data_IF_621522785047
#
_entry.id   IF_621522785047
#
_cell.length_a   1.000
_cell.length_b   1.000
_cell.length_c   1.000
_cell.angle_alpha   90.00
_cell.angle_beta   90.00
_cell.angle_gamma   90.00
#
_symmetry.space_group_name_H-M   'P 1'
#
loop_
_entity.id
_entity.type
_entity.pdbx_description
1 polymer ?
#
# COMPACT_ATOMS: atom_id res chain seq x y z
N UNK A 1 -70.68 -40.85 32.17
CA UNK A 1 -69.26 -40.19 31.23
C UNK A 1 -68.66 -39.23 31.34
N UNK A 2 -68.64 -38.28 32.56
CA UNK A 2 -68.47 -36.84 32.42
C UNK A 2 -67.48 -36.06 33.67
N UNK A 3 -66.79 -36.98 34.45
CA UNK A 3 -65.91 -36.28 35.61
C UNK A 3 -64.47 -35.57 34.55
N UNK A 4 -64.35 -36.09 33.81
CA UNK A 4 -63.16 -35.84 33.09
C UNK A 4 -63.12 -34.71 32.35
N UNK A 5 -64.82 -33.49 32.42
CA UNK A 5 -64.52 -32.02 32.01
C UNK A 5 -64.03 -30.78 32.83
N UNK A 6 -64.41 -31.07 34.37
CA UNK A 6 -64.02 -29.86 34.87
C UNK A 6 -62.36 -29.64 34.98
N UNK A 7 -62.17 -30.35 35.54
CA UNK A 7 -60.48 -30.29 35.92
C UNK A 7 -59.37 -30.11 34.23
N UNK A 8 -59.66 -30.36 33.08
CA UNK A 8 -59.40 -29.72 32.39
C UNK A 8 -59.27 -28.97 31.76
N UNK A 9 -60.85 -28.37 31.70
CA UNK A 9 -61.30 -26.95 31.72
C UNK A 9 -60.82 -26.00 32.53
N UNK A 10 -60.63 -26.27 33.97
CA UNK A 10 -59.63 -25.62 34.94
C UNK A 10 -58.19 -25.28 34.84
N UNK A 11 -57.56 -26.57 34.30
CA UNK A 11 -55.93 -26.25 33.82
C UNK A 11 -56.04 -25.79 32.62
N UNK A 12 -57.07 -25.65 31.79
CA UNK A 12 -56.99 -24.89 30.25
C UNK A 12 -57.39 -23.62 30.77
N UNK A 13 -57.86 -22.92 31.60
CA UNK A 13 -58.25 -21.82 32.33
C UNK A 13 -56.82 -21.34 32.70
N UNK A 14 -56.46 -22.38 33.94
CA UNK A 14 -54.92 -22.08 34.20
C UNK A 14 -53.65 -21.21 33.60
N UNK A 15 -53.73 -22.27 32.30
CA UNK A 15 -52.76 -21.98 31.47
C UNK A 15 -52.84 -20.74 30.27
N UNK A 16 -54.12 -20.74 30.19
CA UNK A 16 -55.02 -19.16 29.19
C UNK A 16 -54.14 -17.95 30.25
N UNK A 17 -54.21 -17.95 31.15
CA UNK A 17 -54.12 -17.08 32.07
C UNK A 17 -52.41 -16.25 32.52
N UNK A 18 -51.95 -17.69 32.81
CA UNK A 18 -50.12 -17.87 32.91
C UNK A 18 -50.05 -16.96 31.85
N UNK A 19 -50.15 -17.83 30.18
CA UNK A 19 -49.77 -17.41 28.84
C UNK A 19 -50.28 -15.63 28.67
N UNK A 20 -51.20 -15.41 29.23
CA UNK A 20 -51.75 -14.23 29.22
C UNK A 20 -51.31 -13.14 29.73
N UNK A 21 -50.58 -13.53 31.28
CA UNK A 21 -49.85 -12.76 32.22
C UNK A 21 -47.76 -12.89 31.25
N UNK A 22 -47.72 -13.98 30.92
CA UNK A 22 -46.16 -13.85 29.78
C UNK A 22 -46.57 -12.54 29.33
N UNK A 23 -47.49 -12.96 27.99
CA UNK A 23 -47.61 -12.12 27.00
C UNK A 23 -47.36 -10.57 27.75
N UNK A 24 -47.92 -9.88 28.92
CA UNK A 24 -48.31 -8.63 29.64
C UNK A 24 -46.63 -8.42 29.85
N UNK A 25 -45.92 -9.35 30.51
CA UNK A 25 -44.55 -9.42 30.86
C UNK A 25 -43.34 -9.14 29.95
N UNK A 26 -43.37 -9.99 28.82
CA UNK A 26 -42.66 -9.84 27.35
C UNK A 26 -43.03 -8.59 26.44
N UNK A 27 -44.58 -7.81 26.56
CA UNK A 27 -44.63 -6.41 26.28
C UNK A 27 -44.31 -5.42 26.85
N UNK A 28 -44.24 -5.64 28.23
CA UNK A 28 -43.22 -4.44 29.00
C UNK A 28 -41.88 -4.04 28.85
N UNK A 29 -41.35 -5.66 28.92
CA UNK A 29 -39.55 -5.69 28.81
C UNK A 29 -39.37 -5.38 27.25
N UNK A 30 -40.47 -5.70 26.43
CA UNK A 30 -39.90 -4.96 24.85
C UNK A 30 -40.42 -3.52 24.42
N UNK A 31 -40.86 -2.55 25.73
CA UNK A 31 -41.68 -1.58 25.52
C UNK A 31 -40.05 -1.10 26.60
N UNK A 32 -39.52 -1.17 27.61
CA UNK A 32 -38.75 -1.18 28.36
C UNK A 32 -37.62 -1.10 27.48
N UNK A 33 -37.01 -2.08 26.51
CA UNK A 33 -35.82 -2.43 25.43
C UNK A 33 -35.76 -1.15 24.45
N UNK A 34 -37.02 -0.81 24.11
CA UNK A 34 -37.32 0.36 23.09
C UNK A 34 -36.85 1.83 23.73
N UNK A 35 -37.08 1.79 25.17
CA UNK A 35 -37.02 3.31 25.74
C UNK A 35 -35.53 3.16 25.94
N UNK A 36 -35.15 2.11 26.35
CA UNK A 36 -33.22 2.25 26.68
C UNK A 36 -32.68 2.71 25.54
N UNK A 37 -33.09 2.11 24.21
CA UNK A 37 -32.48 2.18 22.86
C UNK A 37 -32.76 3.39 22.53
N UNK A 38 -33.97 4.20 22.44
CA UNK A 38 -34.22 5.57 22.02
C UNK A 38 -33.05 6.68 23.38
N UNK A 39 -33.05 5.90 24.85
CA UNK A 39 -32.03 7.02 25.89
C UNK A 39 -30.63 6.95 25.01
N UNK A 40 -30.27 5.71 24.86
CA UNK A 40 -28.85 5.32 24.29
C UNK A 40 -28.65 6.25 22.75
N UNK A 41 -29.14 6.15 21.95
CA UNK A 41 -29.09 7.39 21.17
C UNK A 41 -29.27 8.74 20.67
N UNK A 42 -30.23 9.34 22.08
CA UNK A 42 -30.29 10.65 22.41
C UNK A 42 -28.93 11.06 23.36
N UNK A 43 -28.60 10.24 24.26
CA UNK A 43 -26.99 10.38 24.67
C UNK A 43 -26.10 10.74 24.05
N UNK A 44 -25.51 9.67 22.88
CA UNK A 44 -24.92 9.58 21.94
C UNK A 44 -24.89 10.52 21.01
N UNK A 45 -26.12 11.09 20.32
CA UNK A 45 -26.46 12.48 19.92
C UNK A 45 -26.25 13.95 20.60
N UNK A 46 -26.25 13.65 22.03
CA UNK A 46 -25.90 14.89 22.89
C UNK A 46 -24.48 15.19 22.97
N UNK A 47 -23.68 13.81 23.55
CA UNK A 47 -22.29 13.85 23.47
C UNK A 47 -21.36 14.34 22.11
N UNK A 48 -22.03 13.82 20.92
CA UNK A 48 -21.76 14.44 19.26
C UNK A 48 -21.67 15.72 19.13
N UNK A 49 -23.09 16.51 19.35
CA UNK A 49 -22.98 17.93 19.54
C UNK A 49 -22.19 18.75 20.41
N UNK A 50 -22.19 18.54 22.13
CA UNK A 50 -21.32 18.73 22.85
C UNK A 50 -19.19 18.57 22.63
N UNK A 51 -19.22 17.45 22.00
CA UNK A 51 -17.77 17.37 21.75
C UNK A 51 -17.59 18.54 20.44
N UNK A 52 -18.79 18.08 19.69
CA UNK A 52 -18.75 19.63 18.28
C UNK A 52 -18.26 20.91 19.03
N UNK A 53 -18.87 21.48 19.64
CA UNK A 53 -19.29 22.81 20.26
C UNK A 53 -18.13 22.84 21.18
N UNK A 54 -17.57 22.02 22.00
CA UNK A 54 -16.17 22.24 22.71
C UNK A 54 -15.06 22.17 21.84
N UNK A 55 -15.02 21.88 20.45
CA UNK A 55 -13.48 21.56 19.72
C UNK A 55 -14.22 23.03 18.64
N UNK A 56 -15.17 23.56 18.41
CA UNK A 56 -15.38 24.92 18.15
C UNK A 56 -15.03 25.99 19.50
N UNK A 57 -15.49 25.82 20.13
CA UNK A 57 -15.11 26.42 21.26
C UNK A 57 -13.33 26.53 21.79
N UNK A 58 -12.95 25.64 21.36
CA UNK A 58 -11.00 25.52 21.79
C UNK A 58 -10.75 25.96 20.33
N UNK A 59 -11.35 26.03 19.32
CA UNK A 59 -10.76 26.85 18.38
C UNK A 59 -11.26 28.14 17.90
N UNK A 60 -11.89 28.40 18.81
CA UNK A 60 -12.07 30.67 18.73
C UNK A 60 -11.45 30.86 19.38
N UNK A 61 -10.69 29.85 20.97
CA UNK A 61 -10.22 30.36 22.15
C UNK A 61 -8.70 30.59 21.34
N UNK A 62 -8.48 29.58 20.46
CA UNK A 62 -6.99 29.25 19.81
C UNK A 62 -6.27 30.28 18.98
N UNK A 63 -7.91 30.91 17.89
CA UNK A 63 -7.88 31.78 17.06
C UNK A 63 -7.97 33.18 17.63
N UNK A 64 -8.18 33.22 19.12
CA UNK A 64 -8.55 34.23 19.92
C UNK A 64 -7.23 34.84 20.15
N UNK A 65 -6.51 34.06 20.97
CA UNK A 65 -5.11 33.94 21.36
C UNK A 65 -3.93 34.18 20.52
N UNK A 66 -3.91 33.90 19.43
CA UNK A 66 -3.49 33.92 18.22
C UNK A 66 -3.11 35.45 17.52
N UNK A 67 -4.73 35.92 17.39
CA UNK A 67 -4.63 37.27 17.01
C UNK A 67 -4.62 38.56 18.38
N UNK A 68 -4.70 38.23 19.69
CA UNK A 68 -3.99 38.41 20.82
C UNK A 68 -2.44 38.70 20.71
N UNK A 69 -1.74 37.68 20.77
CA UNK A 69 -0.37 37.38 20.87
C UNK A 69 0.25 38.56 19.53
N UNK A 70 -0.07 38.32 18.54
CA UNK A 70 -0.08 39.37 17.21
C UNK A 70 -0.25 40.70 17.26
N UNK A 71 -1.37 41.42 18.28
CA UNK A 71 -1.52 43.03 18.65
C UNK A 71 -0.38 42.87 19.81
N UNK A 72 0.22 41.99 20.69
CA UNK A 72 0.85 42.32 21.72
C UNK A 72 2.53 42.30 21.16
N UNK A 73 3.06 42.18 20.22
CA UNK A 73 3.90 41.86 19.98
C UNK A 73 4.57 40.46 20.52
N UNK A 74 4.25 39.51 20.67
CA UNK A 74 4.74 38.58 21.22
C UNK A 74 5.07 37.71 20.00
N UNK A 75 6.65 37.17 19.73
CA UNK A 75 6.65 36.49 18.74
C UNK A 75 6.26 35.18 18.81
N UNK A 76 5.21 34.84 17.67
CA UNK A 76 4.53 33.29 17.98
C UNK A 76 5.51 31.93 18.56
N UNK A 77 4.64 31.56 19.56
CA UNK A 77 5.76 30.09 20.36
C UNK A 77 5.84 29.84 18.58
N UNK A 78 7.16 29.03 18.50
CA UNK A 78 7.36 28.20 17.54
C UNK A 78 6.23 26.83 17.98
N UNK A 79 5.68 26.64 17.28
CA UNK A 79 4.48 25.81 17.76
C UNK A 79 5.35 24.57 17.07
N UNK A 80 6.21 23.71 18.81
CA UNK A 80 6.68 22.84 17.99
C UNK A 80 5.98 21.54 17.51
N UNK A 81 5.90 21.63 15.83
CA UNK A 81 5.10 21.13 15.09
C UNK A 81 4.92 19.90 15.40
N UNK A 82 3.85 18.80 16.14
CA UNK A 82 3.80 17.90 17.11
C UNK A 82 4.20 17.22 15.78
N UNK A 83 5.32 15.92 16.05
CA UNK A 83 6.02 15.13 14.99
C UNK A 83 5.35 13.60 15.28
N UNK A 84 4.50 14.02 14.03
CA UNK A 84 4.43 12.36 13.71
C UNK A 84 5.10 11.20 14.29
N UNK A 85 4.81 9.92 14.80
CA UNK A 85 5.51 9.19 15.28
C UNK A 85 4.63 7.55 14.52
N UNK A 86 5.92 7.02 14.38
CA UNK A 86 5.60 6.03 13.60
C UNK A 86 5.05 4.82 14.54
N UNK A 87 4.32 3.51 15.02
CA UNK A 87 3.95 2.64 15.63
C UNK A 87 5.01 2.33 16.59
N UNK A 88 6.25 2.34 16.05
CA UNK A 88 7.88 2.26 17.40
C UNK A 88 8.02 3.46 17.82
N UNK A 89 6.94 4.78 18.03
CA UNK A 89 7.64 5.78 18.58
C UNK A 89 8.63 6.90 17.72
N UNK A 90 9.21 6.76 16.64
CA UNK A 90 10.06 7.46 16.01
C UNK A 90 9.45 8.22 15.24
N UNK A 91 10.35 9.27 15.02
CA UNK A 91 10.16 10.64 14.04
C UNK A 91 9.58 10.20 12.83
N UNK A 92 8.49 10.16 12.11
CA UNK A 92 7.78 10.29 10.86
C UNK A 92 7.82 11.52 9.64
N UNK A 93 8.89 11.88 9.12
CA UNK A 93 9.00 12.93 8.09
C UNK A 93 7.46 13.12 7.61
N UNK A 94 7.49 14.35 7.02
CA UNK A 94 6.15 15.08 6.47
C UNK A 94 6.24 14.07 5.18
N UNK A 95 7.11 13.86 4.04
CA UNK A 95 7.36 13.57 2.61
C UNK A 95 7.06 11.93 2.93
N UNK A 96 6.84 11.22 4.32
CA UNK A 96 7.36 9.61 4.32
C UNK A 96 5.93 9.19 3.48
N UNK A 97 6.23 8.78 2.16
CA UNK A 97 5.67 7.52 1.38
C UNK A 97 4.66 8.61 0.07
N UNK A 98 5.07 10.11 0.17
CA UNK A 98 4.27 10.66 -0.63
C UNK A 98 4.74 10.64 -1.86
N UNK A 99 6.35 9.98 -2.57
CA UNK A 99 6.69 10.36 -3.86
C UNK A 99 6.09 9.13 -4.57
N UNK A 100 5.89 7.71 -3.45
CA UNK A 100 5.17 6.45 -4.11
C UNK A 100 3.64 6.44 -4.09
N UNK A 101 2.71 7.61 -3.27
CA UNK A 101 1.93 8.22 -4.01
C UNK A 101 1.64 9.18 -5.06
N UNK A 102 2.87 9.66 -5.57
CA UNK A 102 3.01 10.20 -6.50
C UNK A 102 3.09 9.36 -7.73
N UNK A 103 3.59 8.35 -8.15
CA UNK A 103 4.09 7.33 -8.84
C UNK A 103 2.70 6.63 -9.03
N UNK A 104 2.06 6.25 -8.36
CA UNK A 104 1.54 5.18 -8.68
C UNK A 104 0.16 5.98 -9.89
N UNK A 105 -0.66 6.55 -10.13
CA UNK A 105 -0.94 6.86 -10.80
C UNK A 105 -0.01 7.45 -12.07
N UNK A 106 1.22 7.89 -11.89
CA UNK A 106 1.70 7.98 -12.90
C UNK A 106 2.21 6.24 -13.32
N UNK A 107 2.62 5.27 -12.86
CA UNK A 107 2.71 3.74 -13.24
C UNK A 107 1.25 3.64 -13.68
N UNK A 108 0.29 4.05 -13.89
CA UNK A 108 -0.88 3.69 -14.14
C UNK A 108 -1.05 3.89 -15.52
N UNK A 109 -0.99 5.27 -15.66
CA UNK A 109 -0.87 6.31 -16.49
C UNK A 109 0.23 5.14 -18.06
N UNK A 110 1.39 4.74 -17.17
CA UNK A 110 2.60 4.15 -18.10
C UNK A 110 2.33 2.95 -18.91
N UNK A 111 1.64 2.21 -17.87
CA UNK A 111 1.34 0.85 -18.22
C UNK A 111 0.38 0.80 -18.88
N UNK A 112 -1.01 1.41 -18.66
CA UNK A 112 -1.86 1.85 -20.39
C UNK A 112 -1.67 2.04 -21.29
N UNK A 113 -0.73 3.08 -21.55
CA UNK A 113 -0.16 3.63 -23.30
C UNK A 113 0.74 2.53 -23.49
N UNK A 114 1.92 1.75 -22.22
CA UNK A 114 2.26 0.51 -22.92
C UNK A 114 1.19 -0.74 -23.45
N UNK A 115 0.32 -0.86 -22.83
CA UNK A 115 -0.52 -1.64 -22.90
C UNK A 115 -1.40 -1.64 -25.14
N UNK A 116 -1.50 -0.19 -24.92
CA UNK A 116 -2.10 0.08 -25.98
C UNK A 116 -1.42 0.31 -27.20
N UNK A 117 0.09 0.36 -26.80
CA UNK A 117 0.93 0.74 -27.72
C UNK A 117 1.89 -0.78 -28.61
N UNK A 118 1.53 -2.07 -27.67
CA UNK A 118 1.80 -3.54 -27.42
C UNK A 118 1.39 -4.08 -28.98
N UNK A 119 2.17 -4.05 -30.24
CA UNK A 119 1.72 -4.84 -31.28
C UNK A 119 1.42 -6.40 -31.26
N UNK A 120 1.79 -7.45 -30.20
CA UNK A 120 1.28 -8.57 -30.02
C UNK A 120 0.43 -8.76 -29.01
N UNK A 121 -0.57 -9.44 -28.56
CA UNK A 121 -1.62 -9.84 -27.63
C UNK A 121 -0.47 -10.50 -26.30
N UNK A 122 0.82 -11.04 -26.39
CA UNK A 122 2.12 -11.71 -25.64
C UNK A 122 2.16 -10.09 -25.08
N UNK A 123 2.52 -9.65 -25.49
CA UNK A 123 3.71 -8.30 -25.58
C UNK A 123 2.35 -7.17 -24.38
N UNK A 124 1.19 -6.98 -24.92
CA UNK A 124 0.11 -6.21 -24.34
C UNK A 124 -0.19 -7.25 -22.78
N UNK A 125 0.01 -8.25 -22.34
CA UNK A 125 0.14 -8.99 -21.38
C UNK A 125 1.30 -8.80 -20.41
N UNK A 126 2.52 -8.99 -21.19
CA UNK A 126 3.60 -8.63 -20.23
C UNK A 126 3.64 -6.99 -19.74
N UNK A 127 2.66 -5.76 -20.48
CA UNK A 127 2.84 -5.00 -20.24
C UNK A 127 1.86 -5.14 -18.91
N UNK A 128 0.92 -5.54 -18.95
CA UNK A 128 0.09 -5.81 -17.72
C UNK A 128 0.35 -5.91 -17.00
N UNK A 129 1.10 -7.31 -16.98
CA UNK A 129 2.17 -7.56 -16.16
C UNK A 129 2.58 -6.85 -14.75
N UNK A 130 3.75 -6.05 -15.65
CA UNK A 130 4.45 -4.70 -15.44
C UNK A 130 3.67 -3.42 -14.61
N UNK A 131 2.64 -3.31 -15.49
CA UNK A 131 1.87 -1.80 -15.16
C UNK A 131 1.23 -2.59 -13.69
N UNK A 132 0.56 -3.71 -13.03
CA UNK A 132 -0.01 -4.37 -12.04
C UNK A 132 1.05 -4.71 -10.75
N UNK A 133 2.41 -4.72 -11.40
CA UNK A 133 3.33 -5.21 -10.22
C UNK A 133 3.78 -3.55 -10.28
N UNK A 134 3.85 -2.72 -10.85
CA UNK A 134 4.14 -1.52 -10.70
C UNK A 134 2.82 -0.47 -9.44
N UNK A 135 2.21 -1.07 -10.08
CA UNK A 135 0.78 -0.36 -8.71
C UNK A 135 0.69 -1.26 -7.71
N UNK A 136 1.05 -2.81 -7.32
CA UNK A 136 1.18 -3.13 -6.20
C UNK A 136 2.55 -2.25 -5.71
N UNK A 137 3.25 -2.11 -6.28
CA UNK A 137 4.43 -1.54 -5.64
C UNK A 137 4.35 -0.51 -4.95
N UNK A 138 3.81 0.85 -6.17
CA UNK A 138 3.59 2.20 -5.71
C UNK A 138 2.27 2.45 -4.52
N UNK A 139 1.19 1.52 -5.01
CA UNK A 139 -0.05 1.63 -4.17
C UNK A 139 0.24 1.08 -2.48
N UNK A 140 0.64 0.00 -2.35
CA UNK A 140 1.19 -0.51 -0.91
C UNK A 140 1.93 0.18 -0.07
N UNK A 141 3.07 0.91 -1.10
CA UNK A 141 3.94 1.62 -0.32
C UNK A 141 3.50 2.67 0.03
N UNK A 142 2.83 3.85 -1.04
CA UNK A 142 2.08 4.99 -0.08
C UNK A 142 1.22 4.44 1.06
N UNK A 143 0.36 3.77 0.95
CA UNK A 143 -0.41 3.40 2.15
C UNK A 143 0.15 3.04 3.26
N UNK A 144 0.97 1.88 3.36
CA UNK A 144 1.97 1.62 4.42
C UNK A 144 2.77 3.13 4.66
N UNK A 145 3.01 3.76 4.05
CA UNK A 145 3.98 4.62 4.64
C UNK A 145 3.07 6.11 4.70
N UNK A 146 2.24 6.27 3.98
CA UNK A 146 0.88 7.73 4.28
C UNK A 146 0.60 7.26 5.57
N UNK A 147 -0.63 6.32 6.07
CA UNK A 147 -1.11 5.69 6.76
C UNK A 147 -1.08 5.76 8.34
N UNK A 148 -1.94 5.85 9.31
CA UNK A 148 -1.93 5.75 10.65
C UNK A 148 -2.15 4.45 11.07
N UNK A 149 -1.69 3.20 11.17
CA UNK A 149 -2.07 1.71 11.12
C UNK A 149 -2.27 1.37 12.52
N UNK A 150 -3.17 0.06 12.65
CA UNK A 150 -2.69 -0.39 14.05
C UNK A 150 -1.41 -1.27 13.51
N UNK A 151 -0.69 -1.48 14.65
CA UNK A 151 0.36 -2.24 14.59
C UNK A 151 0.72 -3.69 14.11
N UNK A 152 -0.79 -4.35 14.16
CA UNK A 152 -1.40 -4.97 13.44
C UNK A 152 -1.29 -5.20 11.67
N UNK A 153 -2.02 -4.03 11.32
CA UNK A 153 -1.89 -3.58 9.96
C UNK A 153 -0.49 -3.23 9.57
N UNK A 154 0.07 -2.58 10.19
CA UNK A 154 1.82 -2.27 9.73
C UNK A 154 2.37 -3.68 10.20
N UNK A 155 2.60 -3.96 10.38
CA UNK A 155 2.69 -5.56 10.30
C UNK A 155 2.94 -6.49 8.75
N UNK A 156 1.60 -6.07 8.52
CA UNK A 156 1.52 -6.94 7.53
C UNK A 156 1.75 -5.60 6.01
N UNK A 157 1.29 -4.52 6.33
CA UNK A 157 1.81 -3.48 5.03
C UNK A 157 2.98 -3.61 4.59
N UNK A 158 3.53 -3.69 5.83
CA UNK A 158 5.73 -3.62 5.69
C UNK A 158 6.02 -5.14 5.26
N UNK A 159 5.22 -6.22 5.56
CA UNK A 159 5.51 -7.55 4.69
C UNK A 159 5.48 -7.43 2.91
N UNK A 160 4.41 -6.86 2.88
CA UNK A 160 3.76 -6.44 1.57
C UNK A 160 4.24 -5.88 0.62
N UNK A 161 4.91 -4.19 1.58
CA UNK A 161 6.24 -3.49 0.74
C UNK A 161 7.56 -3.96 0.72
N UNK A 162 8.08 -4.77 1.85
CA UNK A 162 9.02 -5.68 1.20
C UNK A 162 9.45 -6.73 0.32
N UNK A 163 8.42 -7.02 -0.13
CA UNK A 163 7.70 -8.51 -1.68
C UNK A 163 7.53 -7.56 -2.48
N UNK A 164 7.20 -6.79 -2.57
CA UNK A 164 6.94 -6.22 -4.25
C UNK A 164 7.92 -5.48 -4.60
N UNK A 165 9.25 -4.89 -4.15
CA UNK A 165 10.20 -5.11 -4.72
C UNK A 165 10.77 -6.44 -5.74
N UNK A 166 11.17 -7.42 -5.43
CA UNK A 166 10.70 -8.93 -5.72
C UNK A 166 9.77 -8.65 -7.03
N UNK A 167 8.73 -8.62 -7.00
CA UNK A 167 7.63 -8.86 -7.60
C UNK A 167 7.75 -7.70 -8.86
N UNK A 168 8.15 -5.89 -8.66
CA UNK A 168 9.22 -5.19 -9.38
C UNK A 168 9.61 -5.40 -10.30
N UNK A 169 10.85 -6.53 -9.56
CA UNK A 169 11.97 -6.96 -10.76
C UNK A 169 11.65 -7.83 -11.37
N UNK A 170 10.81 -8.98 -11.20
CA UNK A 170 10.49 -9.51 -12.12
C UNK A 170 9.54 -9.28 -13.38
N UNK A 171 8.30 -8.22 -12.79
CA UNK A 171 7.85 -7.72 -13.26
C UNK A 171 7.76 -6.59 -14.64
N UNK A 172 9.47 -6.33 -14.47
CA UNK A 172 9.86 -5.22 -15.34
C UNK A 172 11.03 -6.29 -16.24
N UNK A 173 11.35 -7.18 -15.63
CA UNK A 173 12.09 -8.22 -17.03
C UNK A 173 11.11 -9.14 -17.66
N UNK A 174 9.49 -8.80 -17.52
CA UNK A 174 8.55 -9.30 -18.18
C UNK A 174 8.58 -9.03 -19.62
N UNK A 175 8.09 -7.55 -19.56
CA UNK A 175 7.79 -7.21 -20.62
C UNK A 175 9.77 -6.65 -21.37
N UNK A 176 10.41 -6.11 -20.90
CA UNK A 176 11.96 -5.91 -21.39
C UNK A 176 12.47 -7.22 -22.23
N UNK A 177 12.07 -8.56 -22.07
CA UNK A 177 12.97 -9.68 -22.54
C UNK A 177 11.97 -10.19 -24.10
N UNK A 178 10.35 -9.59 -24.21
CA UNK A 178 10.80 -9.22 -25.57
C UNK A 178 11.30 -9.03 -26.43
N UNK A 179 12.57 -7.99 -25.93
CA UNK A 179 13.51 -7.38 -27.41
C UNK A 179 14.14 -8.89 -27.30
N UNK A 180 14.19 -10.00 -27.02
CA UNK A 180 15.67 -10.64 -26.97
C UNK A 180 14.47 -12.26 -27.86
N UNK A 181 15.05 -13.03 -28.50
CA UNK A 181 14.23 -14.27 -28.94
C UNK A 181 13.52 -15.51 -27.81
N UNK A 182 12.99 -16.15 -28.39
CA UNK A 182 11.61 -17.01 -27.66
C UNK A 182 12.59 -17.80 -26.56
N UNK A 183 13.55 -18.23 -26.45
CA UNK A 183 14.59 -19.26 -25.51
C UNK A 183 14.86 -17.70 -24.47
N UNK A 184 15.67 -16.69 -24.87
CA UNK A 184 16.16 -16.33 -23.83
C UNK A 184 14.81 -15.30 -23.31
N UNK A 185 14.06 -15.14 -23.68
CA UNK A 185 13.04 -14.24 -23.22
C UNK A 185 12.32 -15.21 -22.12
N UNK A 186 11.95 -16.05 -22.71
CA UNK A 186 11.45 -17.48 -21.90
C UNK A 186 12.37 -17.50 -20.51
N UNK A 187 13.66 -18.04 -20.71
CA UNK A 187 14.74 -18.30 -19.90
C UNK A 187 14.22 -17.49 -18.52
N UNK A 188 14.41 -16.24 -18.91
CA UNK A 188 13.97 -14.99 -18.24
C UNK A 188 13.37 -14.83 -17.71
N UNK A 189 12.31 -14.60 -18.13
CA UNK A 189 10.74 -14.65 -17.63
C UNK A 189 10.49 -15.68 -16.24
N UNK A 190 10.84 -16.86 -16.87
CA UNK A 190 10.74 -18.09 -15.72
C UNK A 190 12.10 -17.98 -14.46
N UNK A 191 13.06 -17.99 -15.16
CA UNK A 191 14.28 -17.54 -13.86
C UNK A 191 13.41 -16.50 -12.91
N UNK A 192 12.96 -15.73 -13.29
CA UNK A 192 12.81 -14.22 -12.26
C UNK A 192 11.25 -14.64 -11.62
N UNK A 193 10.60 -15.51 -11.98
CA UNK A 193 9.53 -15.34 -11.71
C UNK A 193 9.32 -16.41 -10.85
N UNK A 194 10.25 -17.50 -10.62
CA UNK A 194 10.62 -18.70 -9.88
C UNK A 194 11.17 -18.10 -8.80
N UNK A 195 12.53 -17.45 -8.87
CA UNK A 195 13.25 -16.43 -7.29
C UNK A 195 12.39 -15.85 -7.06
N UNK A 196 11.05 -14.97 -7.89
CA UNK A 196 10.34 -13.78 -6.97
C UNK A 196 9.18 -15.14 -6.16
N UNK A 197 8.90 -16.22 -6.79
CA UNK A 197 8.24 -17.19 -6.01
C UNK A 197 8.49 -17.44 -4.73
N UNK A 198 9.57 -17.86 -5.31
CA UNK A 198 10.88 -18.74 -3.55
C UNK A 198 10.67 -17.67 -3.06
N UNK A 199 11.17 -16.56 -3.32
CA UNK A 199 11.62 -14.89 -2.19
C UNK A 199 9.92 -15.81 -1.38
N UNK A 200 8.72 -15.14 -2.24
CA UNK A 200 7.42 -15.11 -1.27
C UNK A 200 7.32 -16.47 -0.78
N UNK A 201 7.47 -17.74 -0.76
CA UNK A 201 7.49 -18.35 -0.11
C UNK A 201 7.80 -18.94 0.83
N UNK A 202 9.45 -18.50 1.17
CA UNK A 202 10.28 -18.09 2.36
C UNK A 202 9.74 -17.14 3.24
N UNK A 203 9.45 -15.75 2.78
CA UNK A 203 8.81 -14.90 3.46
C UNK A 203 7.92 -15.57 4.14
N UNK A 204 6.66 -15.60 3.59
CA UNK A 204 5.63 -16.78 4.21
C UNK A 204 5.97 -17.48 5.09
N UNK A 205 6.27 -18.61 4.61
CA UNK A 205 6.65 -19.85 5.76
C UNK A 205 7.43 -19.24 6.77
N UNK A 206 8.61 -18.75 6.55
CA UNK A 206 9.79 -18.51 7.47
C UNK A 206 9.73 -16.75 7.71
N UNK A 207 8.98 -16.37 8.53
CA UNK A 207 8.43 -14.78 9.17
C UNK A 207 9.52 -14.45 10.17
N UNK A 208 10.65 -15.33 10.62
CA UNK A 208 11.87 -15.07 11.33
C UNK A 208 13.44 -15.55 10.48
N UNK A 209 12.94 -14.90 9.13
CA UNK A 209 13.81 -15.79 8.39
C UNK A 209 14.86 -14.82 8.62
N UNK A 210 16.24 -14.75 8.61
CA UNK A 210 17.60 -13.95 8.75
C UNK A 210 17.68 -13.26 7.75
N UNK A 211 17.87 -11.84 7.87
CA UNK A 211 18.24 -10.25 7.01
C UNK A 211 19.13 -10.95 5.80
N UNK A 212 19.79 -11.72 6.07
CA UNK A 212 21.12 -11.79 4.92
C UNK A 212 20.94 -13.24 3.84
N UNK A 213 18.97 -13.38 4.14
CA UNK A 213 18.52 -13.97 3.09
C UNK A 213 18.00 -13.58 2.11
N UNK A 214 17.18 -12.45 1.94
CA UNK A 214 17.14 -11.45 1.66
C UNK A 214 18.10 -11.13 0.81
N UNK A 215 19.17 -10.40 1.46
CA UNK A 215 20.63 -9.66 0.73
C UNK A 215 21.13 -10.89 -0.49
N UNK A 216 21.02 -12.18 0.25
CA UNK A 216 21.23 -13.15 -1.06
C UNK A 216 20.44 -12.90 -2.79
N UNK A 217 19.26 -13.12 -2.43
CA UNK A 217 18.38 -13.19 -3.04
C UNK A 217 18.40 -11.98 -4.07
N UNK A 218 18.23 -10.99 -3.28
CA UNK A 218 18.74 -9.45 -4.11
C UNK A 218 20.62 -9.67 -5.62
N UNK A 219 21.46 -9.89 -4.51
CA UNK A 219 22.55 -10.04 -4.94
C UNK A 219 22.34 -11.34 -6.68
N UNK A 220 21.45 -12.28 -6.41
CA UNK A 220 21.12 -13.04 -7.74
C UNK A 220 20.17 -12.45 -8.62
N UNK A 221 19.25 -11.19 -8.36
CA UNK A 221 18.21 -10.78 -9.04
C UNK A 221 19.54 -10.22 -10.01
N UNK A 222 20.28 -9.06 -8.92
CA UNK A 222 21.55 -8.22 -9.74
C UNK A 222 22.50 -8.75 -10.66
N UNK A 223 23.01 -10.15 -9.96
CA UNK A 223 24.19 -10.67 -10.91
C UNK A 223 23.23 -11.16 -12.71
N UNK A 224 21.91 -11.81 -11.71
CA UNK A 224 20.99 -11.78 -12.88
C UNK A 224 20.83 -10.95 -14.55
N UNK A 225 20.98 -9.28 -13.49
CA UNK A 225 20.76 -8.41 -14.58
C UNK A 225 22.10 -8.31 -15.31
N UNK A 226 23.18 -8.40 -14.71
CA UNK A 226 24.52 -8.04 -15.56
C UNK A 226 24.52 -9.32 -16.59
N UNK A 227 24.20 -10.57 -16.17
CA UNK A 227 24.60 -11.48 -17.31
C UNK A 227 24.24 -11.30 -18.48
N UNK A 228 22.55 -10.53 -18.74
CA UNK A 228 21.96 -10.94 -19.78
C UNK A 228 22.19 -9.74 -20.71
N UNK A 229 22.91 -8.44 -19.89
CA UNK A 229 23.59 -7.67 -20.68
C UNK A 229 23.67 -7.08 -21.98
N UNK A 230 24.04 -8.27 -22.69
CA UNK A 230 25.22 -8.65 -23.68
C UNK A 230 24.60 -8.82 -24.52
N UNK A 231 23.26 -9.52 -24.17
CA UNK A 231 22.16 -9.89 -25.45
C UNK A 231 21.52 -8.91 -25.35
N UNK A 232 20.88 -7.70 -24.47
CA UNK A 232 19.87 -6.22 -24.69
C UNK A 232 20.72 -5.93 -25.52
N UNK A 233 22.11 -5.42 -25.19
CA UNK A 233 23.12 -4.65 -26.14
C UNK A 233 23.07 -5.18 -27.60
N UNK A 234 23.06 -6.40 -28.45
CA UNK A 234 22.97 -6.64 -29.25
C UNK A 234 21.60 -6.75 -30.13
N UNK A 235 20.79 -6.81 -29.17
CA UNK A 235 18.86 -6.93 -29.58
C UNK A 235 19.01 -5.70 -30.76
N UNK A 236 18.05 -5.97 -31.30
CA UNK A 236 17.46 -5.05 -32.70
C UNK A 236 16.80 -4.38 -32.20
N UNK A 237 15.76 -4.46 -31.33
CA UNK A 237 14.61 -4.51 -30.33
C UNK A 237 15.25 -3.31 -29.12
N UNK A 238 16.03 -3.42 -28.14
CA UNK A 238 16.92 -2.90 -27.33
C UNK A 238 18.21 -2.07 -27.81
N UNK A 239 19.19 -2.64 -28.12
CA UNK A 239 20.71 -1.94 -28.20
C UNK A 239 21.37 -0.88 -26.91
N UNK A 240 22.04 -0.70 -27.27
CA UNK A 240 22.88 -0.07 -26.25
C UNK A 240 21.76 1.45 -25.15
N UNK A 241 21.07 1.97 -25.79
CA UNK A 241 20.32 2.74 -25.18
C UNK A 241 19.47 2.39 -24.19
N UNK A 242 18.82 1.33 -24.33
CA UNK A 242 18.09 0.75 -23.62
C UNK A 242 18.51 -0.17 -22.34
N UNK A 243 20.29 -0.67 -22.70
CA UNK A 243 20.81 -1.53 -21.23
C UNK A 243 21.70 -0.62 -21.04
N UNK A 244 22.10 1.06 -21.11
CA UNK A 244 22.43 2.13 -20.59
C UNK A 244 21.29 2.61 -19.40
N UNK A 245 20.09 2.94 -19.73
CA UNK A 245 18.67 3.15 -19.01
C UNK A 245 19.10 2.12 -18.11
N UNK A 246 18.67 1.07 -18.05
CA UNK A 246 19.08 -0.25 -17.61
C UNK A 246 20.10 -0.67 -16.37
N UNK A 247 21.03 -0.29 -16.72
CA UNK A 247 22.02 0.06 -16.23
C UNK A 247 21.75 1.69 -15.01
N UNK A 248 21.62 2.47 -15.47
CA UNK A 248 21.23 3.82 -15.14
C UNK A 248 20.12 3.55 -13.65
N UNK A 249 19.16 2.65 -13.98
CA UNK A 249 18.13 2.45 -13.26
C UNK A 249 18.52 1.81 -12.20
N UNK A 250 19.61 0.92 -11.89
CA UNK A 250 19.95 -0.36 -11.10
C UNK A 250 20.90 0.56 -10.31
N UNK A 251 21.85 1.65 -10.77
CA UNK A 251 22.55 2.40 -9.90
C UNK A 251 21.68 3.29 -9.09
N UNK A 252 20.52 3.91 -9.40
CA UNK A 252 19.46 4.38 -9.05
C UNK A 252 19.18 3.72 -7.53
N UNK A 253 18.42 2.67 -7.66
CA UNK A 253 18.07 1.54 -6.76
C UNK A 253 19.13 1.47 -6.16
N UNK A 254 20.28 0.76 -6.45
CA UNK A 254 21.55 0.62 -5.65
C UNK A 254 21.75 2.25 -4.75
N UNK A 255 21.88 3.15 -4.88
CA UNK A 255 22.17 4.25 -4.32
C UNK A 255 21.03 4.49 -3.37
N UNK A 256 19.89 4.56 -3.27
CA UNK A 256 18.51 4.56 -2.81
C UNK A 256 19.29 3.67 -1.58
N UNK A 257 19.14 2.39 -1.54
CA UNK A 257 19.64 1.30 -0.91
C UNK A 257 20.52 1.26 -0.21
N UNK A 258 22.07 1.93 -0.48
CA UNK A 258 22.47 2.41 0.46
C UNK A 258 22.76 3.42 0.99
N UNK A 259 21.89 4.88 0.90
CA UNK A 259 21.41 5.83 1.87
C UNK A 259 20.49 4.87 2.33
N UNK A 260 19.57 4.16 2.27
CA UNK A 260 18.57 3.96 3.56
C UNK A 260 19.48 2.86 4.21
N UNK A 261 20.46 1.48 4.02
CA UNK A 261 20.78 1.26 4.64
C UNK A 261 22.33 2.01 5.95
N UNK A 262 22.78 2.79 5.28
CA UNK A 262 23.66 3.85 6.11
C UNK A 262 22.82 5.07 7.38
N UNK A 263 21.67 4.84 6.62
CA UNK A 263 20.61 6.24 7.21
C UNK A 263 21.47 7.49 6.85
N UNK A 264 22.30 7.21 6.04
CA UNK A 264 22.40 9.11 6.06
C UNK A 264 22.71 9.01 3.97
N UNK A 265 22.53 10.24 3.59
CA UNK A 265 22.21 11.62 4.41
C UNK A 265 21.10 11.97 4.90
N UNK A 266 20.97 12.84 5.70
CA UNK A 266 19.28 13.19 6.70
C UNK A 266 18.98 14.47 6.65
N UNK A 267 18.81 15.27 5.36
CA UNK A 267 18.96 16.49 5.17
C UNK A 267 18.12 17.26 5.84
N UNK A 268 16.89 16.79 6.26
CA UNK A 268 15.71 17.31 6.91
C UNK A 268 15.10 16.12 7.68
N UNK A 269 15.45 15.97 8.91
CA UNK A 269 14.37 14.69 9.63
C UNK A 269 12.75 14.58 9.62
N UNK A 270 12.66 15.94 10.04
CA UNK A 270 11.19 16.37 10.34
C UNK A 270 10.22 16.25 8.96
N UNK A 271 11.18 16.52 8.15
CA UNK A 271 10.66 16.39 6.42
C UNK A 271 10.59 15.52 5.60
N UNK A 272 12.07 15.57 5.06
CA UNK A 272 12.93 14.60 4.39
C UNK A 272 14.07 14.43 4.95
N UNK A 273 14.46 12.71 4.72
CA UNK A 273 14.99 12.19 5.45
C UNK A 273 15.44 11.49 4.78
N UNK A 274 16.69 10.29 5.24
CA UNK A 274 17.09 8.95 3.92
C UNK A 274 16.28 8.09 3.25
N UNK A 275 15.11 8.10 4.09
CA UNK A 275 13.85 6.90 3.44
C UNK A 275 13.17 7.84 2.08
N UNK A 276 13.10 9.24 2.59
CA UNK A 276 12.62 9.62 1.08
C UNK A 276 13.51 9.94 -0.04
N UNK A 277 15.16 9.68 0.33
CA UNK A 277 16.30 9.59 -0.68
C UNK A 277 16.21 8.96 -1.42
N UNK A 278 15.97 6.98 -0.58
CA UNK A 278 15.60 5.84 -0.74
C UNK A 278 14.49 5.69 -1.76
N UNK A 279 13.38 6.46 -1.34
CA UNK A 279 12.01 6.43 -2.42
C UNK A 279 12.30 7.44 -3.45
N UNK A 280 13.33 8.66 -3.75
CA UNK A 280 12.99 9.10 -4.82
C UNK A 280 14.49 7.96 -5.93
N UNK A 281 15.46 7.39 -5.23
CA UNK A 281 16.04 6.45 -5.99
C UNK A 281 15.56 5.06 -6.53
N UNK A 282 14.12 4.97 -5.54
CA UNK A 282 13.19 3.92 -6.63
C UNK A 282 12.72 4.33 -7.45
N UNK A 283 11.81 5.18 -7.22
CA UNK A 283 10.82 6.02 -8.52
C UNK A 283 12.20 6.48 -9.32
N UNK A 284 13.57 7.27 -9.67
CA UNK A 284 14.08 7.51 -10.91
C UNK A 284 14.63 6.27 -11.29
N UNK A 285 14.97 5.11 -10.32
CA UNK A 285 15.40 3.57 -11.07
C UNK A 285 14.12 2.92 -12.16
N UNK A 286 12.80 2.81 -11.48
CA UNK A 286 11.52 2.80 -11.90
C UNK A 286 11.65 3.53 -13.50
N UNK A 287 11.89 5.00 -13.28
CA UNK A 287 11.83 5.73 -14.34
C UNK A 287 12.60 5.34 -15.43
N UNK A 288 13.44 5.58 -15.55
CA UNK A 288 14.72 4.40 -15.98
C UNK A 288 14.43 3.58 -17.14
N UNK A 289 13.89 2.60 -16.05
CA UNK A 289 13.19 1.08 -16.73
C UNK A 289 12.50 0.78 -17.22
N UNK A 290 11.10 2.08 -16.97
CA UNK A 290 10.02 2.15 -17.86
C UNK A 290 10.66 2.61 -19.36
N UNK A 291 11.32 3.81 -18.94
CA UNK A 291 11.75 4.41 -20.37
C UNK A 291 12.04 3.51 -21.17
N UNK A 292 13.28 2.95 -20.55
CA UNK A 292 13.69 1.40 -21.27
C UNK A 292 12.71 0.13 -22.08
N UNK A 293 11.55 0.39 -21.29
CA UNK A 293 10.52 -0.64 -21.67
C UNK A 293 10.15 -0.01 -22.84
N UNK A 294 9.32 1.07 -22.91
CA UNK A 294 8.78 2.21 -23.86
C UNK A 294 9.63 1.89 -24.74
N UNK A 295 11.27 2.27 -25.24
CA UNK A 295 11.91 2.21 -26.51
C UNK A 295 11.71 0.72 -27.03
N UNK A 296 11.66 -0.22 -25.90
CA UNK A 296 11.91 -2.02 -26.46
C UNK A 296 10.64 -1.91 -27.26
N UNK A 297 9.57 -1.27 -26.52
CA UNK A 297 8.06 -1.83 -27.17
C UNK A 297 7.77 -0.87 -28.67
N UNK A 298 8.61 0.24 -28.54
CA UNK A 298 7.67 1.22 -29.71
C UNK A 298 8.86 1.07 -30.94
N UNK A 299 10.07 0.18 -30.72
CA UNK A 299 11.16 -0.35 -31.62
C UNK A 299 10.23 -1.84 -32.16
N UNK A 300 10.02 -2.61 -31.20
CA UNK A 300 9.28 -3.65 -31.75
C UNK A 300 8.21 -3.61 -32.79
N UNK A 301 7.11 -2.67 -32.05
CA UNK A 301 6.43 -2.34 -33.04
C UNK A 301 6.96 -2.01 -34.70
N UNK A 302 7.56 -0.63 -34.37
CA UNK A 302 8.17 -0.53 -35.78
C UNK A 302 8.84 -1.66 -36.58
N UNK A 303 9.57 -2.59 -36.10
CA UNK A 303 9.88 -4.30 -36.46
C UNK A 303 8.88 -4.40 -37.26
N UNK A 304 7.77 -4.54 -36.68
CA UNK A 304 6.36 -5.35 -36.88
C UNK A 304 5.98 -4.26 -38.48
N UNK A 305 6.06 -3.07 -38.72
CA UNK A 305 5.93 -2.61 -39.57
C UNK A 305 4.73 -1.71 -39.11
N UNK A 306 4.14 -1.34 -37.49
CA UNK A 306 3.07 -0.57 -36.53
C UNK A 306 3.45 1.06 -36.15
#
# INVERSE_FOLDING_TARGET
MTQFSEQDIAQRRARALAAHEDAIRARERALQAKAETVRVKAQAKATRIRSKAEAKALAAIAKGEVKANKIEGIAPQEVERKIRLDVHGRPKPLMRGWFHAITAPLALAAGIVLICIAPTTGLKWACAVFMTASLILFTNSAFYHVGDWSPRTTDVLRRIDHMNIFLLIAGTYTPVSFALDDFWRNTIIIGMWSCTFIALVIHVIWITAPRWLYTAVYVVFGISGVAFMGLFWRSPAAGPTVVILIVAGGLCYIAGAIVYALRKPDPWPKVFGFHEIFHLGTVAGYACHTVAIYMVIVQIAHLHGI
#
